data_IF_409339161049
#
_entry.id   IF_409339161049
#
_cell.length_a   1.000
_cell.length_b   1.000
_cell.length_c   1.000
_cell.angle_alpha   90.00
_cell.angle_beta   90.00
_cell.angle_gamma   90.00
#
_symmetry.space_group_name_H-M   'P 1'
#
loop_
_entity.id
_entity.type
_entity.pdbx_description
1 polymer ?
#
# COMPACT_ATOMS: atom_id res chain seq x y z
N UNK A 1 -33.16 -1.18 45.71
CA UNK A 1 -34.20 -0.69 46.17
C UNK A 1 -34.02 0.61 45.99
N UNK A 2 -34.24 1.64 45.12
CA UNK A 2 -35.47 1.29 43.94
C UNK A 2 -35.16 0.70 42.44
N UNK A 3 -35.22 0.29 41.81
CA UNK A 3 -36.81 0.00 41.10
C UNK A 3 -37.05 0.91 40.18
N UNK A 4 -36.85 0.57 38.81
CA UNK A 4 -38.42 -0.42 38.26
C UNK A 4 -38.27 -0.55 36.19
N UNK A 5 -38.36 -1.82 36.05
CA UNK A 5 -38.98 -1.65 34.92
C UNK A 5 -40.14 -2.22 34.28
N UNK A 6 -41.06 -2.29 33.40
CA UNK A 6 -40.34 -2.94 32.14
C UNK A 6 -41.70 -2.08 31.04
N UNK A 7 -41.72 -2.83 29.59
CA UNK A 7 -43.07 -2.48 28.74
C UNK A 7 -42.82 -1.70 27.36
N UNK A 8 -42.96 -2.24 26.02
CA UNK A 8 -43.67 -3.41 26.03
C UNK A 8 -43.39 -3.53 24.20
N UNK A 9 -43.19 -4.97 23.62
CA UNK A 9 -44.09 -5.98 22.96
C UNK A 9 -44.71 -5.43 21.90
N UNK A 10 -44.33 -6.24 20.91
CA UNK A 10 -44.80 -6.46 19.25
C UNK A 10 -46.18 -6.67 19.40
N UNK A 11 -46.51 -6.04 17.94
CA UNK A 11 -47.72 -6.58 17.46
C UNK A 11 -47.65 -5.86 15.99
N UNK A 12 -47.64 -6.32 14.83
CA UNK A 12 -47.73 -7.96 14.80
C UNK A 12 -48.38 -8.09 13.21
N UNK A 13 -48.21 -8.91 12.33
CA UNK A 13 -49.25 -9.40 11.34
C UNK A 13 -49.25 -8.30 10.28
N UNK A 14 -49.43 -9.05 8.54
CA UNK A 14 -49.24 -10.44 8.20
C UNK A 14 -49.06 -9.78 6.35
N UNK A 15 -48.31 -10.43 5.65
CA UNK A 15 -48.72 -11.53 4.84
C UNK A 15 -48.84 -11.43 3.63
N UNK A 16 -49.35 -12.17 2.27
CA UNK A 16 -49.22 -12.42 1.22
C UNK A 16 -49.08 -11.45 0.32
N UNK A 17 -48.41 -12.00 -0.83
CA UNK A 17 -47.91 -12.71 -1.61
C UNK A 17 -48.59 -12.59 -2.78
N UNK A 18 -47.82 -12.25 -4.12
CA UNK A 18 -48.34 -12.43 -5.45
C UNK A 18 -47.29 -11.64 -6.40
N UNK A 19 -46.91 -12.38 -7.43
CA UNK A 19 -46.92 -13.19 -8.13
C UNK A 19 -45.25 -13.64 -9.02
N UNK A 20 -45.02 -15.09 -8.93
CA UNK A 20 -44.47 -15.26 -9.84
C UNK A 20 -44.97 -15.31 -11.25
N UNK A 21 -44.40 -14.24 -11.71
CA UNK A 21 -44.75 -14.54 -13.67
C UNK A 21 -43.22 -14.90 -13.94
N UNK A 22 -44.01 -16.16 -14.99
CA UNK A 22 -43.08 -16.85 -16.07
C UNK A 22 -43.47 -15.96 -17.11
N UNK A 23 -42.73 -15.81 -17.45
CA UNK A 23 -42.45 -15.22 -19.39
C UNK A 23 -41.38 -16.05 -20.10
N UNK A 24 -41.67 -16.83 -21.17
CA UNK A 24 -41.03 -17.32 -21.93
C UNK A 24 -42.44 -17.10 -23.17
N UNK A 25 -41.97 -17.44 -24.49
CA UNK A 25 -41.37 -16.16 -25.12
C UNK A 25 -42.36 -15.64 -25.97
N UNK A 26 -42.59 -14.26 -26.37
CA UNK A 26 -43.77 -13.72 -27.49
C UNK A 26 -42.78 -13.86 -28.75
N UNK A 27 -43.36 -14.59 -29.54
CA UNK A 27 -42.76 -15.00 -31.05
C UNK A 27 -42.96 -13.68 -31.88
N UNK A 28 -41.97 -13.06 -32.63
CA UNK A 28 -42.08 -11.94 -33.56
C UNK A 28 -42.35 -12.99 -34.73
N UNK A 29 -43.58 -12.29 -35.33
CA UNK A 29 -43.70 -12.61 -36.75
C UNK A 29 -43.92 -11.34 -37.88
N UNK A 30 -42.96 -11.65 -38.62
CA UNK A 30 -42.78 -10.65 -39.59
C UNK A 30 -43.41 -10.91 -40.68
N UNK A 31 -44.14 -10.95 -41.70
CA UNK A 31 -44.00 -11.17 -42.79
C UNK A 31 -43.53 -10.25 -43.81
N UNK A 32 -42.83 -11.21 -44.75
CA UNK A 32 -41.68 -10.80 -45.90
C UNK A 32 -43.09 -9.50 -46.51
N UNK A 33 -42.25 -9.00 -47.94
CA UNK A 33 -43.70 -8.25 -49.02
C UNK A 33 -44.00 -9.18 -49.72
N UNK A 34 -44.33 -10.38 -50.00
CA UNK A 34 -45.09 -11.24 -50.27
C UNK A 34 -46.12 -12.25 -49.39
N UNK A 35 -46.26 -11.80 -48.07
CA UNK A 35 -47.17 -12.25 -46.66
C UNK A 35 -47.19 -13.95 -46.47
N UNK A 36 -45.65 -14.81 -46.72
CA UNK A 36 -45.35 -16.09 -45.79
C UNK A 36 -44.58 -15.87 -44.96
N UNK A 37 -45.42 -16.49 -43.66
CA UNK A 37 -44.05 -17.02 -42.79
C UNK A 37 -42.90 -17.87 -42.97
N UNK A 38 -41.95 -17.63 -42.58
CA UNK A 38 -40.61 -17.87 -42.68
C UNK A 38 -40.43 -18.58 -41.28
N UNK A 39 -39.65 -19.55 -41.12
CA UNK A 39 -38.91 -20.12 -39.80
C UNK A 39 -37.57 -20.30 -39.92
N UNK A 40 -37.06 -18.83 -38.86
CA UNK A 40 -35.47 -18.72 -39.10
C UNK A 40 -34.90 -19.67 -38.05
N UNK A 41 -34.30 -20.70 -38.86
CA UNK A 41 -33.19 -21.37 -37.35
C UNK A 41 -32.05 -20.46 -37.53
N UNK A 42 -31.55 -20.22 -36.29
CA UNK A 42 -30.12 -20.30 -35.94
C UNK A 42 -29.99 -20.92 -34.85
N UNK A 43 -28.69 -21.44 -34.49
CA UNK A 43 -28.38 -22.15 -33.46
C UNK A 43 -27.18 -21.10 -32.37
N UNK A 44 -27.76 -21.27 -30.86
CA UNK A 44 -27.28 -20.22 -30.19
C UNK A 44 -25.71 -20.25 -29.99
N UNK A 45 -25.13 -18.74 -29.82
CA UNK A 45 -23.96 -18.47 -29.08
C UNK A 45 -24.91 -17.52 -27.84
N UNK A 46 -24.81 -17.65 -26.55
CA UNK A 46 -25.11 -16.91 -25.50
C UNK A 46 -24.02 -16.28 -24.68
N UNK A 47 -23.61 -15.41 -25.13
CA UNK A 47 -22.80 -14.34 -24.49
C UNK A 47 -23.66 -13.90 -23.07
N UNK A 48 -23.29 -15.04 -22.21
CA UNK A 48 -23.57 -14.69 -21.14
C UNK A 48 -22.81 -13.61 -20.18
N UNK A 49 -23.20 -13.12 -19.42
CA UNK A 49 -22.48 -12.18 -18.46
C UNK A 49 -21.11 -11.89 -19.34
N UNK A 50 -20.90 -10.57 -19.45
CA UNK A 50 -19.66 -9.70 -19.20
C UNK A 50 -19.81 -9.68 -17.74
N UNK A 51 -18.68 -11.05 -17.47
CA UNK A 51 -18.35 -10.48 -15.50
C UNK A 51 -18.48 -9.00 -15.48
N UNK A 52 -19.21 -8.79 -14.46
CA UNK A 52 -18.91 -7.33 -13.44
C UNK A 52 -17.30 -8.20 -12.75
N UNK A 53 -16.33 -8.16 -13.90
CA UNK A 53 -15.24 -8.31 -12.01
C UNK A 53 -14.90 -7.22 -11.72
N UNK A 54 -15.74 -7.21 -10.27
CA UNK A 54 -15.70 -6.74 -9.19
C UNK A 54 -13.79 -6.43 -9.15
N UNK A 55 -13.37 -5.35 -9.94
CA UNK A 55 -12.17 -4.62 -9.92
C UNK A 55 -11.93 -4.21 -8.37
N UNK A 56 -11.63 -4.49 -7.49
CA UNK A 56 -11.15 -4.92 -6.11
C UNK A 56 -9.90 -3.84 -6.39
N UNK A 57 -9.97 -3.26 -6.20
CA UNK A 57 -8.26 -2.50 -6.18
C UNK A 57 -7.58 -3.40 -5.68
N UNK A 58 -6.82 -4.07 -6.76
CA UNK A 58 -5.80 -4.67 -6.36
C UNK A 58 -4.49 -4.50 -5.33
N UNK A 59 -4.24 -4.18 -4.23
CA UNK A 59 -3.32 -4.12 -3.71
C UNK A 59 -2.76 -4.87 -3.16
N UNK A 60 -0.49 -4.85 -3.41
CA UNK A 60 -0.10 -5.99 -3.68
C UNK A 60 1.42 -5.56 -2.74
N UNK A 61 1.48 -6.25 -1.94
CA UNK A 61 2.68 -5.90 -1.33
C UNK A 61 3.96 -7.46 -2.09
N UNK A 62 4.86 -6.69 -2.90
CA UNK A 62 5.97 -8.06 -3.50
C UNK A 62 7.09 -7.58 -3.68
N UNK A 63 8.33 -8.53 -3.30
CA UNK A 63 9.41 -8.36 -3.66
C UNK A 63 9.44 -7.15 -5.24
N UNK A 64 10.69 -6.41 -4.75
CA UNK A 64 11.19 -4.99 -5.95
C UNK A 64 12.03 -6.00 -6.91
N UNK A 65 11.55 -5.33 -8.38
CA UNK A 65 12.61 -6.42 -9.10
C UNK A 65 13.22 -4.80 -10.19
N UNK A 66 14.30 -5.49 -10.94
CA UNK A 66 14.68 -4.50 -11.74
C UNK A 66 14.11 -3.76 -12.61
N UNK A 67 12.94 -4.22 -12.89
CA UNK A 67 11.86 -3.67 -14.14
C UNK A 67 11.02 -2.35 -13.05
N UNK A 68 10.96 -2.32 -12.02
CA UNK A 68 10.12 -1.28 -11.17
C UNK A 68 11.29 -0.48 -10.88
N UNK A 69 12.61 -0.09 -11.32
CA UNK A 69 13.91 0.70 -10.77
C UNK A 69 12.80 1.87 -10.80
N UNK A 70 12.20 2.33 -12.63
CA UNK A 70 12.34 3.84 -12.91
C UNK A 70 11.33 4.15 -12.42
N UNK A 71 9.92 3.51 -11.40
CA UNK A 71 9.09 4.29 -11.04
C UNK A 71 9.54 4.04 -9.58
N UNK A 72 10.02 3.80 -8.62
CA UNK A 72 10.63 3.48 -7.83
C UNK A 72 11.60 4.81 -7.98
N UNK A 73 12.54 5.37 -8.55
CA UNK A 73 13.14 6.16 -8.27
C UNK A 73 12.23 7.81 -8.59
N UNK A 74 10.99 7.68 -9.59
CA UNK A 74 9.94 9.06 -9.31
C UNK A 74 9.54 8.90 -8.52
N UNK A 75 9.16 7.68 -7.00
CA UNK A 75 8.25 7.79 -6.15
C UNK A 75 9.35 8.73 -4.95
N UNK A 76 10.89 8.55 -5.52
CA UNK A 76 12.07 8.60 -4.79
C UNK A 76 12.30 10.41 -4.38
N UNK A 77 12.15 10.66 -6.04
CA UNK A 77 12.57 12.27 -6.30
C UNK A 77 11.28 12.95 -5.75
N UNK A 78 10.09 12.24 -6.12
CA UNK A 78 8.80 12.67 -5.51
C UNK A 78 8.98 13.15 -3.92
N UNK A 79 9.06 12.14 -3.41
CA UNK A 79 8.63 12.49 -2.15
C UNK A 79 9.82 12.82 -1.30
N UNK A 80 11.17 12.94 -1.64
CA UNK A 80 12.38 13.96 -1.37
C UNK A 80 11.89 15.14 -1.46
N UNK A 81 10.94 15.39 -2.47
CA UNK A 81 10.90 17.28 -2.75
C UNK A 81 9.90 17.60 -2.12
N UNK A 82 9.02 16.44 -1.71
CA UNK A 82 7.86 16.94 -0.83
C UNK A 82 8.26 16.91 0.83
N UNK A 83 8.82 15.76 1.06
CA UNK A 83 8.75 15.66 2.71
C UNK A 83 10.24 16.71 3.11
N UNK A 84 11.08 16.68 2.19
CA UNK A 84 11.98 18.05 2.50
C UNK A 84 12.19 19.51 2.54
N UNK A 85 10.85 19.58 1.71
CA UNK A 85 11.09 21.18 1.69
C UNK A 85 10.91 21.72 2.82
N UNK A 86 11.98 22.92 3.40
CA UNK A 86 11.99 23.85 4.14
C UNK A 86 12.91 23.27 5.16
N UNK A 87 13.69 21.93 4.60
CA UNK A 87 14.58 21.24 5.35
C UNK A 87 16.26 21.37 4.38
N UNK A 88 15.99 21.12 3.07
CA UNK A 88 16.76 21.09 2.03
C UNK A 88 16.86 22.27 1.71
N UNK A 89 18.11 22.92 0.57
CA UNK A 89 18.18 23.85 -0.21
C UNK A 89 17.05 23.39 -1.23
N UNK A 90 16.43 24.50 -1.89
CA UNK A 90 15.43 24.35 -3.20
C UNK A 90 15.99 23.59 -4.54
N UNK A 91 17.35 24.33 -4.63
CA UNK A 91 18.30 24.18 -5.73
C UNK A 91 18.68 22.44 -4.90
N UNK A 92 19.12 22.00 -4.09
CA UNK A 92 19.43 20.62 -3.84
C UNK A 92 18.32 19.69 -4.70
N UNK A 93 17.17 19.76 -4.19
CA UNK A 93 15.82 19.14 -4.13
C UNK A 93 15.67 19.33 -5.89
N UNK A 94 15.81 20.48 -6.34
CA UNK A 94 15.61 20.28 -7.74
C UNK A 94 16.70 19.82 -8.38
N UNK A 95 17.66 19.14 -7.88
CA UNK A 95 19.03 18.68 -8.91
C UNK A 95 18.73 16.90 -8.65
N UNK A 96 17.56 16.74 -7.83
CA UNK A 96 17.34 15.00 -8.22
C UNK A 96 17.06 14.77 -9.07
N UNK A 97 17.88 13.95 -9.87
CA UNK A 97 17.19 13.35 -11.20
C UNK A 97 16.61 11.92 -11.51
N UNK A 98 15.59 11.66 -11.86
CA UNK A 98 14.89 10.00 -12.00
C UNK A 98 15.79 9.53 -12.82
N UNK A 99 16.18 9.83 -13.52
CA UNK A 99 17.32 9.21 -14.60
C UNK A 99 18.14 8.60 -13.94
N UNK A 100 19.03 9.25 -13.17
CA UNK A 100 20.42 8.85 -12.16
C UNK A 100 19.80 7.99 -11.24
N UNK A 101 18.39 8.67 -10.72
CA UNK A 101 18.39 7.32 -9.43
C UNK A 101 17.72 6.06 -9.92
N UNK A 102 17.02 5.73 -11.22
CA UNK A 102 16.92 4.74 -11.91
C UNK A 102 17.93 3.58 -12.28
N UNK A 103 19.06 4.33 -12.56
CA UNK A 103 20.56 3.90 -13.07
C UNK A 103 20.78 3.42 -11.57
N UNK A 104 20.78 3.99 -10.74
CA UNK A 104 21.15 3.14 -9.44
C UNK A 104 20.39 2.04 -8.76
N UNK A 105 18.77 2.29 -8.75
CA UNK A 105 17.95 1.13 -8.46
C UNK A 105 18.01 0.34 -9.01
N UNK A 106 18.23 0.23 -10.74
CA UNK A 106 18.86 -0.85 -11.84
C UNK A 106 19.65 -1.37 -10.83
N UNK A 107 20.96 -1.06 -10.28
CA UNK A 107 22.30 -1.84 -10.52
C UNK A 107 21.79 -2.81 -8.62
N UNK A 108 21.32 -1.74 -8.00
CA UNK A 108 20.79 -2.26 -6.20
C UNK A 108 19.77 -3.13 -6.49
N UNK A 109 19.00 -3.26 -7.78
CA UNK A 109 17.40 -4.20 -7.60
C UNK A 109 17.89 -5.67 -8.25
N UNK A 110 18.94 -5.63 -9.46
CA UNK A 110 20.15 -6.41 -10.18
C UNK A 110 20.77 -7.55 -9.02
N UNK A 111 21.40 -6.78 -8.23
CA UNK A 111 22.00 -7.44 -6.81
C UNK A 111 21.95 -6.92 -5.51
N UNK A 112 21.05 -7.33 -4.88
CA UNK A 112 20.15 -6.85 -3.78
C UNK A 112 20.72 -7.35 -2.35
N UNK A 113 21.26 -6.28 -1.88
CA UNK A 113 22.11 -6.57 -0.46
C UNK A 113 21.53 -6.39 0.52
N UNK A 114 19.70 -5.57 0.52
CA UNK A 114 19.30 -5.38 1.43
C UNK A 114 17.86 -6.30 0.68
N UNK A 115 16.53 -6.55 1.61
CA UNK A 115 15.43 -6.84 1.41
C UNK A 115 14.75 -5.38 0.23
N UNK A 116 14.22 -5.74 -0.81
CA UNK A 116 13.48 -4.49 -1.55
C UNK A 116 11.75 -5.16 -1.42
N UNK A 117 10.93 -4.07 -1.31
CA UNK A 117 9.69 -4.64 -1.55
C UNK A 117 8.73 -3.60 -1.83
N UNK A 118 8.28 -3.85 -2.88
CA UNK A 118 7.15 -2.39 -3.29
C UNK A 118 5.30 -2.79 -3.15
N UNK A 119 4.56 -1.98 -2.78
CA UNK A 119 3.16 -1.59 -2.69
C UNK A 119 3.09 -1.29 -4.10
N UNK A 120 2.02 -2.42 -4.80
CA UNK A 120 1.38 -1.88 -6.26
C UNK A 120 0.18 -1.72 -5.57
N UNK A 121 -0.70 -0.54 -6.46
CA UNK A 121 -2.11 -0.40 -6.22
C UNK A 121 -2.35 -0.70 -8.01
N UNK A 122 -3.36 -1.20 -7.95
CA UNK A 122 -4.12 -0.94 -9.48
C UNK A 122 -3.16 -1.50 -10.66
N UNK A 123 -2.05 -2.22 -10.65
CA UNK A 123 -1.32 -2.71 -11.70
C UNK A 123 -0.02 -1.35 -11.41
N UNK A 124 -0.12 -0.65 -10.67
CA UNK A 124 0.67 0.64 -10.24
C UNK A 124 1.61 0.40 -8.98
N UNK A 125 3.08 0.52 -9.31
CA UNK A 125 4.24 0.81 -8.37
C UNK A 125 3.54 2.15 -7.31
N UNK A 126 3.24 2.32 -5.88
CA UNK A 126 2.92 3.23 -5.34
C UNK A 126 3.40 3.59 -4.46
N UNK A 127 4.48 2.82 -3.75
CA UNK A 127 5.70 2.59 -3.16
C UNK A 127 6.61 1.93 -2.89
N UNK A 128 7.99 2.02 -2.04
CA UNK A 128 8.99 1.20 -1.72
C UNK A 128 9.36 1.08 -0.38
N UNK A 129 9.74 -0.29 -0.12
CA UNK A 129 10.46 -0.04 1.04
C UNK A 129 11.99 -0.90 1.27
N UNK A 130 13.05 -0.59 1.67
CA UNK A 130 14.28 -1.18 2.01
C UNK A 130 14.10 -1.50 3.25
N UNK A 131 14.85 -3.06 3.49
CA UNK A 131 15.36 -3.45 5.32
C UNK A 131 16.09 -4.35 5.17
N UNK A 132 16.59 -4.83 6.14
CA UNK A 132 17.83 -5.48 6.44
C UNK A 132 18.31 -5.88 8.47
N UNK A 133 19.29 -6.43 8.06
CA UNK A 133 20.46 -6.24 9.54
C UNK A 133 20.24 -4.60 9.50
N UNK A 134 20.68 -4.63 10.72
CA UNK A 134 20.86 -2.85 11.22
C UNK A 134 21.97 -2.38 11.04
N UNK A 135 22.78 -1.33 10.84
CA UNK A 135 24.31 -0.74 10.02
C UNK A 135 24.96 -0.39 11.49
N UNK A 136 24.25 0.07 12.75
CA UNK A 136 25.01 0.43 14.06
C UNK A 136 25.48 -0.71 14.93
N UNK A 137 26.26 -0.30 15.46
CA UNK A 137 27.17 -1.48 15.85
C UNK A 137 26.51 -1.59 17.47
N UNK A 138 25.78 -0.54 18.21
CA UNK A 138 25.25 -0.64 19.58
C UNK A 138 23.70 -1.40 19.08
N UNK A 139 23.08 -2.05 18.12
CA UNK A 139 22.41 -2.31 18.34
C UNK A 139 22.40 -3.60 17.55
N UNK A 140 23.18 -4.56 17.47
CA UNK A 140 23.81 -5.91 16.17
C UNK A 140 22.61 -7.07 16.29
N UNK A 141 21.69 -6.49 16.96
CA UNK A 141 20.51 -7.95 17.22
C UNK A 141 19.20 -7.14 16.32
N UNK A 142 19.35 -5.71 15.92
CA UNK A 142 17.98 -5.60 15.14
C UNK A 142 18.07 -5.38 13.65
N UNK A 143 16.86 -4.85 13.26
CA UNK A 143 17.05 -4.77 11.96
C UNK A 143 16.69 -3.43 11.90
N UNK A 144 16.68 -2.86 10.54
CA UNK A 144 16.68 -1.97 10.02
C UNK A 144 16.12 -1.39 8.45
N UNK A 145 14.97 -0.58 8.99
CA UNK A 145 14.52 0.06 8.05
C UNK A 145 14.67 1.53 7.05
N UNK A 146 15.68 1.41 5.88
CA UNK A 146 17.13 2.28 5.59
C UNK A 146 16.04 3.29 4.47
N UNK A 147 14.66 3.05 4.26
CA UNK A 147 13.96 3.96 3.57
C UNK A 147 12.14 3.02 3.49
N UNK A 148 11.39 4.25 3.56
CA UNK A 148 10.16 3.64 3.25
C UNK A 148 9.75 4.98 2.86
N UNK A 149 8.80 4.90 0.99
CA UNK A 149 8.26 6.18 0.54
C UNK A 149 7.14 5.41 -0.10
N UNK A 150 6.38 6.17 -0.50
CA UNK A 150 4.75 6.27 -1.27
C UNK A 150 5.21 7.62 -1.84
N UNK A 151 4.70 7.60 -3.37
CA UNK A 151 4.20 8.57 -3.99
C UNK A 151 3.32 9.62 -3.11
N UNK A 152 3.70 10.44 -3.15
CA UNK A 152 3.00 11.54 -2.63
C UNK A 152 1.54 12.06 -2.73
N UNK A 153 0.71 11.37 -3.59
CA UNK A 153 -0.24 11.65 -3.95
C UNK A 153 -1.11 10.30 -3.75
N UNK A 154 -0.45 9.67 -2.67
CA UNK A 154 -0.91 8.44 -2.30
C UNK A 154 -0.42 8.29 -0.66
N UNK A 155 -0.49 9.75 0.18
CA UNK A 155 -0.15 9.53 1.22
C UNK A 155 -1.77 9.47 1.86
N UNK A 156 -1.43 9.31 3.55
CA UNK A 156 -2.74 9.38 4.18
C UNK A 156 -3.81 7.87 3.40
N UNK A 157 -3.72 7.23 2.68
CA UNK A 157 -4.36 6.02 2.18
C UNK A 157 -4.00 5.05 2.87
N UNK A 158 -3.89 4.76 3.85
CA UNK A 158 -3.11 3.85 4.71
C UNK A 158 -2.05 2.23 4.17
N UNK A 159 -1.38 2.98 2.81
CA UNK A 159 -0.13 2.01 2.24
C UNK A 159 0.98 2.19 2.77
N UNK A 160 1.53 3.21 3.71
CA UNK A 160 2.58 3.22 4.85
C UNK A 160 2.54 2.42 5.35
N UNK A 161 1.20 2.32 6.27
CA UNK A 161 0.94 1.44 7.45
C UNK A 161 1.17 -0.32 6.87
N UNK A 162 0.45 -0.67 5.45
CA UNK A 162 0.44 -1.84 4.83
C UNK A 162 1.92 -1.95 4.32
N UNK A 163 2.56 -1.18 4.01
CA UNK A 163 4.12 -1.67 3.78
C UNK A 163 5.07 -2.05 5.08
N UNK A 164 4.60 -0.92 6.52
CA UNK A 164 5.00 -1.29 7.80
C UNK A 164 4.87 -2.64 8.15
N UNK A 165 3.44 -2.94 8.27
CA UNK A 165 3.15 -3.90 8.72
C UNK A 165 3.84 -5.07 8.17
N UNK A 166 4.03 -5.71 6.68
CA UNK A 166 4.48 -6.62 5.78
C UNK A 166 5.86 -6.79 6.33
N UNK A 167 6.66 -5.58 6.41
CA UNK A 167 8.10 -5.49 6.72
C UNK A 167 8.12 -6.15 8.14
N UNK A 168 7.44 -5.92 8.94
CA UNK A 168 7.33 -6.33 10.92
C UNK A 168 7.12 -7.60 10.63
N UNK A 169 5.83 -7.95 10.15
CA UNK A 169 5.67 -9.37 9.45
C UNK A 169 6.86 -10.68 9.20
N UNK A 170 7.91 -9.63 8.21
CA UNK A 170 8.91 -10.39 7.68
C UNK A 170 10.00 -10.60 8.32
N UNK A 171 10.30 -9.54 9.37
CA UNK A 171 11.49 -9.40 10.57
C UNK A 171 11.28 -10.20 11.36
N UNK A 172 9.61 -10.40 12.10
CA UNK A 172 9.28 -11.23 12.86
C UNK A 172 9.29 -12.74 12.91
N UNK A 173 9.08 -12.74 11.20
CA UNK A 173 9.13 -14.63 11.32
C UNK A 173 10.84 -14.91 11.23
N UNK A 174 11.88 -13.57 10.60
CA UNK A 174 13.14 -13.79 10.91
C UNK A 174 13.89 -13.79 12.42
N UNK A 175 13.09 -13.57 13.07
CA UNK A 175 13.55 -13.71 14.64
C UNK A 175 13.89 -12.33 14.77
N UNK A 176 14.14 -11.56 14.26
CA UNK A 176 14.67 -9.78 14.69
C UNK A 176 13.59 -9.56 16.01
N UNK A 177 14.27 -9.00 17.15
CA UNK A 177 13.46 -9.06 18.57
C UNK A 177 13.22 -7.43 18.40
N UNK A 178 13.85 -6.54 17.32
CA UNK A 178 14.26 -4.88 16.98
C UNK A 178 13.84 -4.23 15.98
N UNK A 179 13.23 -3.78 15.48
CA UNK A 179 13.21 -2.51 14.73
C UNK A 179 13.70 -1.04 14.49
N UNK A 180 14.88 -0.74 14.14
CA UNK A 180 14.93 0.54 14.23
C UNK A 180 14.54 1.54 12.85
N UNK A 181 14.89 2.78 12.64
CA UNK A 181 14.91 3.60 11.70
C UNK A 181 15.02 4.96 11.63
N UNK A 182 16.45 5.39 10.94
CA UNK A 182 16.65 6.88 11.12
C UNK A 182 15.54 6.93 10.29
N UNK A 183 15.35 8.54 10.80
CA UNK A 183 14.84 9.72 10.43
C UNK A 183 15.35 11.08 10.56
N UNK A 184 15.15 12.23 9.74
CA UNK A 184 15.88 13.51 9.52
C UNK A 184 15.03 13.97 10.80
N UNK A 185 15.26 15.02 12.03
CA UNK A 185 14.54 15.61 13.15
C UNK A 185 13.64 16.38 12.97
N UNK A 186 13.74 17.29 11.17
CA UNK A 186 12.95 18.23 10.92
C UNK A 186 11.30 17.52 10.30
N UNK A 187 12.00 15.96 9.83
CA UNK A 187 11.13 15.16 9.03
C UNK A 187 10.01 14.87 9.36
N UNK A 188 8.85 16.08 10.46
CA UNK A 188 7.81 15.64 11.68
C UNK A 188 6.48 14.72 10.59
N UNK A 189 6.52 14.93 9.43
CA UNK A 189 5.57 13.58 8.86
C UNK A 189 6.02 12.34 8.84
N UNK A 190 7.19 12.23 8.91
CA UNK A 190 7.74 10.71 9.12
C UNK A 190 7.72 10.85 10.42
N UNK A 191 8.10 11.43 11.61
CA UNK A 191 8.34 10.96 12.88
C UNK A 191 6.87 10.73 13.63
N UNK A 192 5.78 11.41 13.08
CA UNK A 192 4.34 11.49 13.39
C UNK A 192 3.87 9.91 12.78
N UNK A 193 4.18 9.31 11.60
CA UNK A 193 4.60 8.09 10.89
C UNK A 193 4.75 6.96 11.94
N UNK A 194 5.80 7.31 12.58
CA UNK A 194 6.66 6.01 13.15
C UNK A 194 6.09 6.15 14.29
N UNK A 195 5.72 6.90 15.31
CA UNK A 195 5.15 7.33 16.39
C UNK A 195 3.55 6.19 16.24
N UNK A 196 2.75 6.69 15.18
CA UNK A 196 1.44 5.93 15.27
C UNK A 196 1.70 4.76 14.97
N UNK A 197 2.91 4.14 14.49
CA UNK A 197 3.38 2.91 14.40
C UNK A 197 3.80 2.04 15.65
N UNK A 198 3.79 2.45 16.25
CA UNK A 198 3.97 2.46 18.25
C UNK A 198 5.75 2.73 18.39
N UNK A 199 6.59 3.36 17.20
CA UNK A 199 7.73 4.28 17.83
C UNK A 199 8.19 4.56 18.44
N UNK A 200 9.46 4.28 19.81
CA UNK A 200 9.76 5.28 20.53
C UNK A 200 11.12 6.11 20.15
N UNK A 201 10.96 6.94 20.37
CA UNK A 201 12.54 7.89 20.19
C UNK A 201 13.28 7.22 20.67
N UNK A 202 14.41 7.09 20.24
CA UNK A 202 15.63 6.42 20.77
C UNK A 202 16.52 7.36 21.79
N UNK A 203 16.59 6.94 22.67
CA UNK A 203 17.17 8.23 23.76
C UNK A 203 18.73 8.60 23.22
N UNK A 204 19.65 9.84 23.49
CA UNK A 204 20.70 9.61 22.67
C UNK A 204 21.01 9.40 21.96
N UNK A 205 20.03 9.04 20.44
CA UNK A 205 20.35 9.45 19.28
C UNK A 205 20.55 10.00 17.94
N UNK A 206 20.53 11.31 18.96
CA UNK A 206 20.73 12.61 17.57
C UNK A 206 22.08 12.38 17.28
N UNK A 207 22.55 12.39 15.76
CA UNK A 207 23.46 12.29 15.21
C UNK A 207 23.37 12.92 14.15
N UNK A 208 24.79 13.86 13.33
CA UNK A 208 24.65 14.19 11.55
C UNK A 208 24.68 13.73 10.72
N UNK A 209 23.95 13.61 9.94
CA UNK A 209 23.34 13.06 8.56
C UNK A 209 24.10 14.12 7.33
N UNK A 210 24.99 13.62 6.46
CA UNK A 210 25.55 13.89 5.90
C UNK A 210 24.69 13.68 4.55
N UNK A 211 24.52 14.32 3.27
CA UNK A 211 23.99 13.86 2.08
C UNK A 211 23.18 15.29 0.76
N UNK A 212 23.68 14.86 0.00
CA UNK A 212 23.25 15.62 -0.89
C UNK A 212 23.88 17.51 -0.89
N UNK A 213 24.93 17.61 -0.18
CA UNK A 213 25.68 18.30 -0.06
C UNK A 213 24.95 19.19 1.27
N UNK A 214 24.54 18.53 2.17
CA UNK A 214 23.83 19.70 3.31
C UNK A 214 24.22 18.24 4.30
N UNK A 215 24.34 18.98 5.91
CA UNK A 215 24.74 18.52 7.17
C UNK A 215 22.99 18.65 7.99
N UNK A 216 22.36 18.09 7.89
CA UNK A 216 21.23 17.52 8.99
C UNK A 216 21.07 16.98 10.13
N UNK A 217 20.33 17.37 11.30
CA UNK A 217 20.62 16.24 12.53
C UNK A 217 19.36 14.81 11.78
N UNK A 218 19.67 13.98 12.63
CA UNK A 218 19.31 12.52 12.28
C UNK A 218 18.59 12.28 13.93
N UNK A 219 17.22 11.62 13.98
CA UNK A 219 16.92 10.98 15.31
C UNK A 219 16.88 9.44 15.02
N UNK A 220 16.79 8.42 15.78
CA UNK A 220 16.20 6.82 15.57
C UNK A 220 15.02 6.79 16.31
N UNK A 221 14.51 5.90 15.72
CA UNK A 221 13.10 5.11 16.18
C UNK A 221 13.07 4.14 16.53
N UNK A 222 13.01 3.07 17.66
CA UNK A 222 12.58 1.73 17.58
C UNK A 222 11.47 1.05 17.99
N UNK A 223 11.55 -0.14 17.63
CA UNK A 223 10.28 -1.04 17.83
C UNK A 223 10.92 -2.06 18.28
N UNK A 224 9.79 -2.81 19.37
CA UNK A 224 9.58 -3.92 19.74
C UNK A 224 8.85 -5.18 18.64
N UNK A 225 9.85 -6.09 18.34
CA UNK A 225 9.04 -6.95 17.45
C UNK A 225 8.41 -8.21 18.02
N UNK A 226 7.68 -8.61 17.78
CA UNK A 226 6.92 -9.87 18.84
C UNK A 226 8.08 -11.14 18.58
N UNK A 227 8.61 -11.46 19.47
CA UNK A 227 8.54 -13.48 19.55
C UNK A 227 7.84 -14.07 18.49
N UNK A 228 8.29 -14.70 17.90
CA UNK A 228 7.52 -15.57 17.21
C UNK A 228 6.87 -16.62 18.24
N UNK A 229 4.62 -16.48 18.43
CA UNK A 229 4.29 -17.02 19.18
C UNK A 229 4.99 -19.09 18.77
N UNK A 230 5.50 -19.42 19.98
CA UNK A 230 5.60 -20.83 19.88
C UNK A 230 3.94 -21.77 19.51
#
# INVERSE_FOLDING_TARGET
MPTVAPGGTQHGRTNSQRRSEKLYPQTYAERNAAGRWVAGLRRPFRIQHFAELSYHSAMLIRPATPLDAHRIAEIHVASWRAAYRGLMADATLQNLSVERRTQTWSQELAKPTRDNVVIEVDGIVQGWATFGPARDADVPTAAEVTGIYLDPACYHKGLGKALWLEISRILTARQFPLLVVWVLAGNTSARKFYEAMGGQLDADSEKSWTGEGVVLMQVRYRFALPSRGL
#
